data_IF_842528913885
#
_entry.id   IF_842528913885
#
_cell.length_a   1.000
_cell.length_b   1.000
_cell.length_c   1.000
_cell.angle_alpha   90.00
_cell.angle_beta   90.00
_cell.angle_gamma   90.00
#
_symmetry.space_group_name_H-M   'P 1'
#
loop_
_entity.id
_entity.type
_entity.pdbx_description
1 polymer ?
#
# COMPACT_ATOMS: atom_id res chain seq x y z
N UNK A 1 34.91 64.28 50.45
CA UNK A 1 36.29 64.15 49.79
C UNK A 1 36.04 63.07 48.67
N UNK A 2 36.11 63.43 47.16
CA UNK A 2 36.64 62.43 45.98
C UNK A 2 37.95 62.55 46.44
N UNK A 3 38.20 61.40 45.68
CA UNK A 3 38.63 61.06 44.22
C UNK A 3 38.43 59.61 43.51
N UNK A 4 38.01 59.35 42.44
CA UNK A 4 38.06 59.54 40.97
C UNK A 4 39.38 58.92 40.86
N UNK A 5 39.40 57.97 40.06
CA UNK A 5 40.14 57.52 39.13
C UNK A 5 40.27 55.85 38.52
N UNK A 6 39.59 55.49 37.08
CA UNK A 6 40.10 54.73 36.27
C UNK A 6 40.40 52.93 36.71
N UNK A 7 39.49 52.00 35.80
CA UNK A 7 39.74 52.35 34.08
C UNK A 7 38.42 51.31 33.71
N UNK A 8 37.77 51.64 32.73
CA UNK A 8 36.75 51.18 31.90
C UNK A 8 37.26 49.86 31.50
N UNK A 9 36.79 48.52 31.35
CA UNK A 9 36.57 47.54 30.96
C UNK A 9 35.01 47.12 30.38
N UNK A 10 34.77 47.71 29.49
CA UNK A 10 32.83 46.89 29.49
C UNK A 10 33.60 45.59 28.41
N UNK A 11 33.21 44.94 28.94
CA UNK A 11 33.40 43.26 28.22
C UNK A 11 31.72 43.33 28.02
N UNK A 12 31.77 43.63 26.71
CA UNK A 12 30.54 42.83 25.49
C UNK A 12 30.73 41.78 25.40
N UNK A 13 29.67 41.08 26.14
CA UNK A 13 29.49 40.00 25.77
C UNK A 13 28.77 39.73 23.68
N UNK A 14 29.41 39.25 23.54
CA UNK A 14 29.46 38.90 21.92
C UNK A 14 27.81 37.85 22.11
N UNK A 15 26.75 38.07 21.42
CA UNK A 15 25.70 37.39 21.66
C UNK A 15 25.90 36.37 20.56
N UNK A 16 26.00 34.89 21.39
CA UNK A 16 26.03 33.48 20.15
C UNK A 16 25.32 33.82 19.73
N UNK A 17 25.27 33.50 18.25
CA UNK A 17 24.84 33.22 17.46
C UNK A 17 23.71 31.86 17.20
N UNK A 18 22.49 31.56 17.56
CA UNK A 18 21.36 31.41 17.92
C UNK A 18 21.39 30.26 16.44
N UNK A 19 22.50 29.66 16.18
CA UNK A 19 22.33 28.38 14.93
C UNK A 19 20.93 28.11 15.27
N UNK A 20 20.13 28.00 14.37
CA UNK A 20 19.04 27.38 14.22
C UNK A 20 19.32 26.19 13.37
N UNK A 21 19.71 24.84 13.87
CA UNK A 21 19.51 23.78 13.84
C UNK A 21 18.69 23.16 12.50
N UNK A 22 19.10 23.39 10.73
CA UNK A 22 18.33 23.00 9.98
C UNK A 22 17.69 21.34 10.34
N UNK A 23 16.60 21.49 11.06
CA UNK A 23 16.16 19.76 11.34
C UNK A 23 15.75 19.61 9.71
N UNK A 24 16.02 18.25 8.64
CA UNK A 24 15.60 17.82 7.81
C UNK A 24 14.57 16.65 8.50
N UNK A 25 13.44 17.04 8.15
CA UNK A 25 12.28 15.91 8.41
C UNK A 25 12.99 14.74 7.79
N UNK A 26 13.22 13.38 8.41
CA UNK A 26 12.97 12.27 8.28
C UNK A 26 12.32 12.06 7.22
N UNK A 27 12.74 11.46 5.60
CA UNK A 27 11.58 11.19 4.75
C UNK A 27 10.66 9.93 5.37
N UNK A 28 9.59 10.19 5.35
CA UNK A 28 8.51 9.33 5.90
C UNK A 28 8.66 8.67 4.37
N UNK A 29 9.21 7.38 4.75
CA UNK A 29 8.99 6.38 3.34
C UNK A 29 7.62 5.59 2.99
N UNK A 30 6.89 6.07 2.33
CA UNK A 30 5.89 5.06 1.90
C UNK A 30 5.66 3.69 2.29
N UNK A 31 4.81 3.36 2.89
CA UNK A 31 4.63 1.88 3.23
C UNK A 31 5.03 0.96 2.01
N UNK A 32 4.32 1.06 0.63
CA UNK A 32 4.28 0.53 -0.36
C UNK A 32 5.21 1.24 -1.52
N UNK A 33 6.11 0.91 -1.96
CA UNK A 33 7.32 1.53 -3.67
C UNK A 33 6.00 1.72 -4.60
N UNK A 34 6.07 2.60 -4.81
CA UNK A 34 5.06 2.91 -6.67
C UNK A 34 5.46 2.68 -7.57
N UNK A 35 6.56 2.45 -8.11
CA UNK A 35 8.37 2.43 -8.50
C UNK A 35 8.26 0.73 -9.28
N UNK A 36 8.09 0.45 -10.43
CA UNK A 36 8.50 -1.25 -10.65
C UNK A 36 10.15 -1.21 -10.85
N UNK A 37 10.62 -1.77 -10.74
CA UNK A 37 12.35 -2.37 -10.26
C UNK A 37 11.76 -3.58 -11.02
N UNK A 38 12.55 -4.21 -12.26
CA UNK A 38 12.77 -5.39 -12.57
C UNK A 38 13.08 -6.34 -11.46
N UNK A 39 12.42 -7.78 -11.25
CA UNK A 39 13.08 -8.49 -10.36
C UNK A 39 13.12 -9.90 -10.97
N UNK A 40 14.01 -11.25 -10.73
CA UNK A 40 13.38 -12.24 -11.47
C UNK A 40 12.09 -13.02 -11.15
N UNK A 41 11.24 -12.98 -10.90
CA UNK A 41 9.80 -13.03 -10.71
C UNK A 41 9.57 -12.02 -11.32
N UNK A 42 9.19 -10.37 -11.08
CA UNK A 42 8.37 -9.66 -11.94
C UNK A 42 9.22 -8.87 -12.88
N UNK A 43 9.19 -9.44 -14.04
CA UNK A 43 10.11 -8.56 -15.07
C UNK A 43 9.04 -8.93 -16.54
N UNK A 44 9.04 -7.87 -17.33
CA UNK A 44 8.43 -7.81 -18.42
C UNK A 44 8.87 -9.24 -19.53
N UNK A 45 9.56 -9.65 -19.19
CA UNK A 45 9.44 -11.49 -19.98
C UNK A 45 8.55 -12.37 -19.30
N UNK A 46 8.13 -12.32 -17.99
CA UNK A 46 7.36 -13.50 -17.29
C UNK A 46 6.09 -13.64 -18.41
N UNK A 47 5.57 -14.32 -19.45
CA UNK A 47 4.84 -14.51 -19.98
C UNK A 47 3.60 -14.96 -18.92
N UNK A 48 2.17 -13.84 -18.91
CA UNK A 48 0.70 -14.09 -18.66
C UNK A 48 -0.61 -14.02 -19.20
N UNK A 49 -0.71 -15.03 -19.67
CA UNK A 49 -2.17 -15.36 -20.35
C UNK A 49 -3.34 -15.72 -19.48
N UNK A 50 -4.79 -15.24 -20.30
CA UNK A 50 -5.65 -15.77 -19.61
C UNK A 50 -6.16 -17.70 -19.94
N UNK A 51 -6.60 -17.73 -18.31
CA UNK A 51 -7.05 -19.30 -18.93
C UNK A 51 -8.43 -19.60 -19.83
N UNK A 52 -8.70 -20.38 -20.67
CA UNK A 52 -9.62 -20.35 -21.42
C UNK A 52 -11.25 -19.89 -20.67
N UNK A 53 -11.54 -20.21 -19.50
CA UNK A 53 -12.41 -20.07 -18.66
C UNK A 53 -12.32 -18.96 -18.28
N UNK A 54 -11.16 -18.32 -17.92
CA UNK A 54 -11.18 -16.64 -17.71
C UNK A 54 -11.32 -15.70 -19.13
N UNK A 55 -10.98 -16.28 -20.28
CA UNK A 55 -11.00 -15.43 -21.33
C UNK A 55 -12.86 -15.44 -21.68
N UNK A 56 -13.74 -16.41 -21.19
CA UNK A 56 -15.04 -15.82 -21.67
C UNK A 56 -15.76 -15.33 -19.98
N UNK A 57 -14.79 -15.28 -19.09
CA UNK A 57 -15.31 -14.28 -18.26
C UNK A 57 -15.46 -12.67 -18.60
N UNK A 58 -13.56 -12.72 -19.46
CA UNK A 58 -13.47 -11.00 -20.01
C UNK A 58 -14.48 -11.11 -20.54
N UNK A 59 -14.69 -12.13 -21.92
CA UNK A 59 -15.60 -11.30 -22.73
C UNK A 59 -16.89 -10.74 -22.25
N UNK A 60 -17.55 -11.47 -21.22
CA UNK A 60 -19.00 -11.22 -20.70
C UNK A 60 -18.90 -9.93 -19.63
N UNK A 61 -17.49 -9.52 -19.08
CA UNK A 61 -17.30 -8.39 -18.32
C UNK A 61 -17.14 -7.51 -19.21
N UNK A 62 -16.46 -7.81 -20.36
CA UNK A 62 -16.35 -6.39 -21.82
C UNK A 62 -17.90 -6.30 -21.70
N UNK A 63 -18.62 -7.32 -22.28
CA UNK A 63 -19.98 -6.67 -22.78
C UNK A 63 -20.97 -5.92 -22.25
N UNK A 64 -21.04 -5.65 -20.51
CA UNK A 64 -21.59 -4.75 -19.76
C UNK A 64 -20.87 -3.51 -19.75
N UNK A 65 -20.12 -2.96 -20.66
CA UNK A 65 -20.26 -1.74 -20.95
C UNK A 65 -20.22 -1.22 -22.38
N UNK A 66 -20.87 0.22 -22.82
CA UNK A 66 -21.26 0.12 -24.15
C UNK A 66 -19.97 0.16 -25.17
N UNK A 67 -19.82 0.24 -26.28
CA UNK A 67 -19.01 0.55 -27.47
C UNK A 67 -18.59 1.16 -28.08
N UNK A 68 -16.59 1.47 -27.56
CA UNK A 68 -16.52 2.22 -27.22
C UNK A 68 -15.82 3.01 -26.11
N UNK A 69 -16.76 2.36 -25.21
CA UNK A 69 -15.95 2.34 -23.76
C UNK A 69 -15.36 1.32 -22.84
N UNK A 70 -15.25 0.76 -23.72
CA UNK A 70 -14.48 -0.57 -23.51
C UNK A 70 -12.86 -0.42 -22.17
N UNK A 71 -12.72 0.57 -21.97
CA UNK A 71 -11.30 0.76 -21.11
C UNK A 71 -12.13 0.88 -19.75
N UNK A 72 -13.45 1.08 -19.47
CA UNK A 72 -13.79 0.96 -17.97
C UNK A 72 -13.96 -0.69 -17.55
N UNK A 73 -13.74 -1.41 -18.14
CA UNK A 73 -13.36 -2.63 -17.79
C UNK A 73 -11.95 -3.40 -17.10
N UNK A 74 -11.39 -2.07 -16.98
CA UNK A 74 -9.94 -2.36 -16.66
C UNK A 74 -10.26 -3.29 -15.36
N UNK A 75 -11.13 -2.51 -14.29
CA UNK A 75 -10.87 -2.61 -12.61
C UNK A 75 -11.33 -4.39 -12.61
N UNK A 76 -12.28 -4.62 -13.24
CA UNK A 76 -12.83 -6.19 -13.39
C UNK A 76 -11.78 -6.76 -13.85
N UNK A 77 -11.37 -6.47 -15.13
CA UNK A 77 -10.22 -7.23 -15.87
C UNK A 77 -8.95 -7.80 -15.04
N UNK A 78 -8.59 -6.79 -13.90
CA UNK A 78 -7.12 -6.75 -13.25
C UNK A 78 -7.71 -7.48 -11.93
N UNK A 79 -9.19 -7.45 -11.48
CA UNK A 79 -9.18 -8.31 -10.54
C UNK A 79 -9.64 -10.04 -10.61
N UNK A 80 -9.97 -10.08 -12.09
CA UNK A 80 -9.76 -11.35 -12.55
C UNK A 80 -8.35 -11.90 -12.94
N UNK A 81 -7.26 -10.90 -13.14
CA UNK A 81 -5.98 -11.30 -13.38
C UNK A 81 -5.61 -11.93 -11.97
N UNK A 82 -5.74 -10.79 -10.65
CA UNK A 82 -4.95 -11.26 -10.20
C UNK A 82 -5.62 -12.86 -9.09
N UNK A 83 -6.99 -12.98 -8.84
CA UNK A 83 -7.55 -14.45 -9.07
C UNK A 83 -6.71 -15.06 -9.53
N UNK A 84 -6.53 -15.22 -10.40
CA UNK A 84 -5.97 -16.02 -11.34
C UNK A 84 -5.05 -16.52 -10.84
N UNK A 85 -3.74 -15.43 -10.59
CA UNK A 85 -1.81 -15.19 -10.76
C UNK A 85 -2.24 -15.36 -8.71
N UNK A 86 -2.73 -15.23 -7.94
CA UNK A 86 -2.73 -14.69 -6.31
C UNK A 86 -2.09 -13.33 -6.15
N UNK A 87 -1.95 -12.54 -7.59
CA UNK A 87 -1.25 -11.00 -7.32
C UNK A 87 -1.19 -10.62 -9.40
N UNK A 88 -0.68 -9.51 -8.85
CA UNK A 88 -0.55 -8.88 -9.81
C UNK A 88 1.24 -8.48 -10.64
N UNK A 89 1.62 -9.32 -11.85
CA UNK A 89 3.10 -8.74 -12.05
C UNK A 89 2.78 -8.02 -13.32
N UNK A 90 3.60 -7.38 -13.57
CA UNK A 90 3.66 -6.33 -14.87
C UNK A 90 3.25 -6.88 -15.77
N UNK A 91 3.51 -7.98 -16.35
CA UNK A 91 3.11 -8.74 -17.55
C UNK A 91 1.42 -9.03 -17.31
N UNK A 92 0.81 -9.37 -16.27
CA UNK A 92 -0.88 -9.10 -16.28
C UNK A 92 -1.26 -7.85 -16.98
N UNK A 93 -0.41 -7.08 -16.27
CA UNK A 93 -0.80 -5.42 -16.47
C UNK A 93 -0.57 -5.37 -18.23
N UNK A 94 0.60 -5.33 -18.23
CA UNK A 94 0.72 -5.38 -20.38
C UNK A 94 -0.75 -6.47 -21.19
N UNK A 95 -0.49 -7.36 -20.64
CA UNK A 95 -1.98 -8.34 -21.03
C UNK A 95 -3.03 -8.01 -21.11
N UNK A 96 -3.70 -7.42 -19.76
CA UNK A 96 -4.94 -6.57 -19.49
C UNK A 96 -4.80 -5.20 -20.68
N UNK A 97 -3.58 -3.82 -20.64
CA UNK A 97 -3.65 -3.49 -21.80
C UNK A 97 -3.86 -3.59 -22.90
N UNK A 98 -3.44 -4.29 -23.33
CA UNK A 98 -3.22 -5.32 -24.77
C UNK A 98 -4.68 -5.85 -25.26
N UNK A 99 -5.26 -6.37 -24.15
CA UNK A 99 -6.31 -6.75 -24.75
C UNK A 99 -7.64 -5.51 -24.77
N UNK A 100 -7.56 -4.70 -23.95
CA UNK A 100 -8.36 -3.40 -24.24
C UNK A 100 -8.20 -2.48 -24.87
N UNK A 101 -7.02 -2.49 -25.89
CA UNK A 101 -6.55 -1.68 -26.46
C UNK A 101 -6.19 -0.31 -26.39
N UNK A 102 -5.83 0.06 -24.61
CA UNK A 102 -5.57 0.99 -24.09
C UNK A 102 -3.87 1.64 -23.68
N UNK A 103 -3.31 2.24 -23.45
CA UNK A 103 -2.16 2.45 -22.97
C UNK A 103 -1.97 1.66 -21.59
N UNK A 104 -0.62 0.75 -21.54
CA UNK A 104 -0.04 0.53 -20.55
C UNK A 104 0.08 1.65 -19.30
N UNK A 105 0.10 2.51 -19.54
CA UNK A 105 0.43 3.50 -18.30
C UNK A 105 -1.01 3.82 -17.90
N UNK A 106 -1.87 3.56 -17.99
CA UNK A 106 -3.25 3.82 -17.84
C UNK A 106 -3.50 2.72 -16.73
N UNK A 107 -3.45 1.42 -17.11
CA UNK A 107 -3.23 0.56 -16.46
C UNK A 107 -2.88 0.42 -15.27
N UNK A 108 -1.51 1.13 -14.90
CA UNK A 108 -0.40 0.83 -14.08
C UNK A 108 -0.88 2.13 -13.45
N UNK A 109 -1.79 3.26 -13.38
CA UNK A 109 -1.97 4.27 -12.67
C UNK A 109 -3.40 3.46 -11.65
N UNK A 110 -4.19 2.97 -13.06
CA UNK A 110 -5.20 2.02 -11.81
C UNK A 110 -4.70 1.22 -10.78
N UNK A 111 -3.85 -0.03 -11.21
CA UNK A 111 -3.65 -0.78 -10.35
C UNK A 111 -2.58 -0.50 -9.34
N UNK A 112 -1.67 1.03 -8.88
CA UNK A 112 -1.28 1.59 -7.92
C UNK A 112 -1.89 2.51 -7.46
N UNK A 113 -3.03 2.79 -7.91
CA UNK A 113 -3.91 3.97 -7.01
C UNK A 113 -5.51 2.93 -5.84
N UNK A 114 -5.34 1.74 -6.69
CA UNK A 114 -6.70 0.95 -5.66
C UNK A 114 -5.39 -0.49 -4.75
N UNK A 115 -5.91 -0.08 -3.75
CA UNK A 115 -5.21 -0.87 -2.14
C UNK A 115 -5.67 -2.16 -2.50
N UNK A 116 -6.52 -2.40 -3.19
CA UNK A 116 -6.70 -4.47 -3.36
C UNK A 116 -5.85 -4.91 -4.36
N UNK A 117 -5.01 -3.78 -5.06
CA UNK A 117 -4.44 -4.88 -6.04
C UNK A 117 -2.83 -5.16 -5.65
N UNK A 118 -2.58 -6.18 -5.31
CA UNK A 118 -1.36 -5.97 -4.69
C UNK A 118 -0.19 -6.42 -5.69
N UNK A 119 0.46 -6.11 -5.76
CA UNK A 119 1.88 -5.84 -7.05
C UNK A 119 2.74 -6.70 -6.29
N UNK A 120 2.93 -7.22 -5.21
CA UNK A 120 4.28 -8.25 -4.73
C UNK A 120 3.23 -9.02 -4.44
N UNK A 121 4.11 -10.30 -4.27
CA UNK A 121 3.56 -11.80 -3.96
C UNK A 121 2.82 -11.38 -2.74
N UNK A 122 1.90 -12.10 -2.24
CA UNK A 122 1.43 -12.11 -0.45
C UNK A 122 1.30 -13.71 -0.75
N UNK A 123 1.07 -13.89 0.16
CA UNK A 123 0.59 -15.29 0.90
C UNK A 123 -0.76 -15.67 0.48
N UNK A 124 -1.12 -16.71 0.75
CA UNK A 124 -2.28 -17.62 -0.13
C UNK A 124 -3.66 -16.99 0.84
N UNK A 125 -3.37 -16.47 1.89
CA UNK A 125 -4.25 -15.92 2.85
C UNK A 125 -4.02 -14.31 2.77
N UNK A 126 -4.83 -13.56 2.77
CA UNK A 126 -5.08 -12.11 2.82
C UNK A 126 -5.57 -11.60 4.09
N UNK A 127 -5.34 -11.33 5.32
CA UNK A 127 -5.70 -11.19 5.91
C UNK A 127 -5.99 -9.48 6.69
N UNK A 128 -7.33 -8.56 6.56
CA UNK A 128 -7.23 -7.39 6.40
C UNK A 128 -8.10 -6.80 7.80
N UNK A 129 -7.12 -6.22 8.83
CA UNK A 129 -7.86 -5.88 10.22
C UNK A 129 -8.45 -4.21 10.17
N UNK A 130 -9.33 -3.55 10.19
CA UNK A 130 -9.76 -2.75 10.27
C UNK A 130 -9.27 -1.89 11.37
N UNK A 131 -8.76 -0.97 11.41
CA UNK A 131 -8.36 0.48 12.33
C UNK A 131 -8.91 1.43 12.48
N UNK A 132 -9.83 1.58 11.37
CA UNK A 132 -10.92 2.93 12.05
C UNK A 132 -11.41 3.35 13.04
N UNK A 133 -11.59 4.37 13.19
CA UNK A 133 -12.31 4.83 14.54
C UNK A 133 -13.65 4.04 14.89
N UNK A 134 -14.21 3.49 14.83
CA UNK A 134 -14.87 2.88 15.12
C UNK A 134 -15.29 1.33 15.29
N UNK A 135 -13.52 0.94 14.67
CA UNK A 135 -13.42 -0.65 15.08
C UNK A 135 -12.51 -0.06 16.14
N UNK A 136 -11.57 0.81 16.14
CA UNK A 136 -10.74 0.99 17.04
C UNK A 136 -11.38 1.17 18.27
N UNK A 137 -12.43 1.86 18.81
CA UNK A 137 -12.92 2.24 19.84
C UNK A 137 -13.30 0.61 20.25
N UNK A 138 -14.00 -0.04 19.77
CA UNK A 138 -14.19 -1.43 19.91
C UNK A 138 -13.10 -2.70 19.86
N UNK A 139 -11.83 -1.86 20.09
CA UNK A 139 -10.60 -2.83 20.45
C UNK A 139 -10.19 -3.52 19.28
N UNK A 140 -10.02 -3.19 18.21
CA UNK A 140 -9.19 -3.69 17.16
C UNK A 140 -7.78 -3.68 17.00
N UNK A 141 -7.21 -2.81 17.88
CA UNK A 141 -5.89 -3.25 18.35
C UNK A 141 -5.66 -4.63 19.04
N UNK A 142 -6.54 -5.22 19.90
CA UNK A 142 -6.41 -6.43 20.30
C UNK A 142 -6.18 -7.83 19.58
N UNK A 143 -6.92 -7.28 18.38
CA UNK A 143 -7.64 -8.30 17.40
C UNK A 143 -6.09 -8.36 16.75
N UNK A 144 -5.60 -7.67 16.51
CA UNK A 144 -4.29 -6.93 15.72
C UNK A 144 -2.81 -8.01 16.77
N UNK A 145 -3.29 -7.42 17.53
CA UNK A 145 -1.96 -7.67 18.81
C UNK A 145 -2.24 -9.38 18.69
N UNK A 146 -3.33 -10.09 19.10
CA UNK A 146 -3.65 -11.30 18.97
C UNK A 146 -3.08 -12.19 17.91
N UNK A 147 -3.18 -11.28 16.43
CA UNK A 147 -2.77 -12.05 15.33
C UNK A 147 -1.01 -11.51 14.89
N UNK A 148 -0.67 -10.60 15.65
CA UNK A 148 1.12 -10.48 15.30
C UNK A 148 1.74 -11.55 16.58
N UNK A 149 0.61 -11.70 17.30
CA UNK A 149 1.66 -12.78 18.44
C UNK A 149 1.43 -14.11 18.38
N UNK A 150 0.11 -14.81 17.82
CA UNK A 150 0.15 -16.01 17.15
C UNK A 150 1.28 -16.21 15.73
N UNK A 151 1.16 -15.39 14.92
CA UNK A 151 1.48 -15.53 13.70
C UNK A 151 3.19 -15.02 13.89
N UNK A 152 3.73 -14.66 15.04
CA UNK A 152 4.99 -13.96 15.03
C UNK A 152 5.38 -13.22 13.62
N UNK A 153 4.36 -12.26 13.52
CA UNK A 153 4.53 -11.05 12.25
C UNK A 153 4.36 -9.54 12.42
N UNK A 154 4.97 -9.57 11.84
CA UNK A 154 4.84 -7.04 11.73
C UNK A 154 3.80 -7.07 10.95
N UNK A 155 3.30 -5.96 11.00
CA UNK A 155 2.73 -5.41 9.69
C UNK A 155 2.99 -5.57 8.55
N UNK A 156 2.09 -6.01 7.53
CA UNK A 156 2.74 -5.82 6.16
C UNK A 156 3.61 -7.16 5.30
N UNK A 157 4.05 -7.92 6.76
CA UNK A 157 5.13 -9.10 6.66
C UNK A 157 4.02 -10.42 5.99
N UNK A 158 4.47 -11.07 5.13
CA UNK A 158 4.36 -12.77 4.93
C UNK A 158 4.84 -13.91 5.95
N UNK A 159 3.84 -14.44 6.46
CA UNK A 159 4.72 -15.69 7.26
C UNK A 159 5.62 -16.43 6.86
N UNK A 160 6.18 -17.08 7.32
CA UNK A 160 7.72 -17.82 6.88
C UNK A 160 7.17 -19.17 6.01
N UNK A 161 5.78 -19.38 6.45
CA UNK A 161 5.09 -20.61 5.85
C UNK A 161 4.53 -20.07 4.18
N UNK A 162 4.57 -18.82 3.68
CA UNK A 162 4.02 -18.11 2.74
C UNK A 162 2.40 -18.33 2.68
N UNK A 163 1.87 -18.73 3.90
CA UNK A 163 0.59 -19.24 4.06
C UNK A 163 -0.55 -17.71 4.14
N UNK A 164 -0.02 -16.86 4.77
CA UNK A 164 -0.80 -15.79 5.60
C UNK A 164 0.45 -14.80 5.10
N UNK A 165 -0.71 -13.28 4.85
CA UNK A 165 -0.06 -12.25 4.89
C UNK A 165 -1.21 -11.58 5.40
N UNK A 166 -0.51 -10.43 6.58
CA UNK A 166 -1.60 -9.91 7.92
C UNK A 166 -1.38 -8.08 6.97
N UNK A 167 -2.11 -7.24 6.80
CA UNK A 167 -1.92 -5.63 6.55
C UNK A 167 -3.22 -5.12 7.29
N UNK A 168 -2.88 -4.50 8.39
CA UNK A 168 -3.79 -3.35 8.53
C UNK A 168 -4.30 -2.58 7.56
N UNK A 169 -5.75 -2.64 7.77
CA UNK A 169 -6.42 -1.73 6.79
C UNK A 169 -6.55 -0.01 7.57
N UNK A 170 -5.80 0.65 6.45
CA UNK A 170 -6.14 2.26 6.80
C UNK A 170 -7.91 2.52 6.65
N UNK A 171 -8.64 2.00 5.40
CA UNK A 171 -9.62 2.36 5.50
C UNK A 171 -10.63 1.77 5.69
N UNK A 172 -12.01 1.70 5.86
CA UNK A 172 -13.20 0.99 6.55
C UNK A 172 -13.68 0.07 5.59
N UNK A 173 -13.77 -0.98 6.37
CA UNK A 173 -14.00 -2.48 5.73
C UNK A 173 -15.84 -2.28 5.28
N UNK A 174 -16.67 -1.32 5.73
CA UNK A 174 -17.93 -1.24 6.10
C UNK A 174 -18.91 -2.00 6.81
N UNK A 175 -17.93 -2.51 7.78
CA UNK A 175 -18.80 -3.49 8.64
C UNK A 175 -18.90 -3.18 10.00
N UNK A 176 -19.17 -2.01 9.89
CA UNK A 176 -19.38 -1.08 11.48
C UNK A 176 -20.26 -1.80 12.95
N UNK A 177 -21.17 -2.21 12.21
CA UNK A 177 -22.25 -2.85 13.20
C UNK A 177 -21.85 -4.00 13.42
N UNK A 178 -21.20 -4.71 12.37
CA UNK A 178 -20.72 -5.82 13.17
C UNK A 178 -19.61 -6.21 14.29
N UNK A 179 -20.00 -6.86 15.78
CA UNK A 179 -18.95 -6.28 16.71
C UNK A 179 -18.10 -7.38 15.78
N UNK A 180 -16.27 -7.48 16.49
CA UNK A 180 -15.88 -8.65 16.69
C UNK A 180 -15.75 -9.04 18.12
N UNK A 181 -17.08 -9.68 18.59
CA UNK A 181 -17.46 -10.51 19.65
C UNK A 181 -16.75 -11.79 19.29
N UNK A 182 -15.70 -12.04 20.39
CA UNK A 182 -15.06 -13.08 20.24
C UNK A 182 -13.88 -13.51 19.88
N UNK A 183 -12.48 -13.02 20.55
CA UNK A 183 -11.30 -13.58 20.77
C UNK A 183 -10.72 -13.22 22.15
N UNK A 184 -11.61 -13.43 23.44
CA UNK A 184 -11.23 -13.94 24.55
C UNK A 184 -11.83 -15.28 25.28
#
# INVERSE_FOLDING_TARGET
MQPCGRLLSAALRCPTPRSRALGTSTSLRSDALFVHRDTDQNNANVKFEFTPENLKRAESLTSIYPDGHRAAAVIPLLDLAQRQHGWLPLTAMHYVADYLGMPRMRVYEVATFYTMFQRNPVGKYHVQVCTTTPCMLRGAEDIQAVIEKSWALGPGETSKDGSLYAQPSSSGLGACVKRAHGFR
#
